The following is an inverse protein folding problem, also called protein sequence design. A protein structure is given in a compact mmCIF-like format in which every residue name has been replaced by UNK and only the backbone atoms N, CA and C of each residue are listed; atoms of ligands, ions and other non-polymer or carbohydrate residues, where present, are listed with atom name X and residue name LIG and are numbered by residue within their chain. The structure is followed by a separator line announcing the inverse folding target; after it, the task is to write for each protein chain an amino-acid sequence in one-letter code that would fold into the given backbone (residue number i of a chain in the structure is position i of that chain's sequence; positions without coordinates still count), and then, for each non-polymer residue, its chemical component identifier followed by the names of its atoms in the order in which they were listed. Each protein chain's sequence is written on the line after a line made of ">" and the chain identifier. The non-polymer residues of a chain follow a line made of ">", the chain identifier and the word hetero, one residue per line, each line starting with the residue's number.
data_IF_491196048105
#
_entry.id   IF_491196048105
#
_cell.length_a   1.000
_cell.length_b   1.000
_cell.length_c   1.000
_cell.angle_alpha   90.00
_cell.angle_beta   90.00
_cell.angle_gamma   90.00
#
_symmetry.space_group_name_H-M   'P 1'
#
loop_
_entity.id
_entity.type
_entity.pdbx_description
1 polymer ?
#
# COMPACT_ATOMS: atom_id res chain seq x y z
N UNK A 1 63.41 14.66 -17.45
CA UNK A 1 62.35 14.71 -16.79
C UNK A 1 61.21 13.78 -16.95
N UNK A 2 61.26 12.81 -16.14
CA UNK A 2 59.78 12.03 -16.31
C UNK A 2 58.81 12.40 -15.96
N UNK A 3 57.67 13.11 -16.33
CA UNK A 3 56.39 13.45 -15.59
C UNK A 3 55.67 12.10 -15.30
N UNK A 4 55.36 12.29 -14.15
CA UNK A 4 54.36 11.22 -13.85
C UNK A 4 53.12 11.72 -14.14
N UNK A 5 52.10 10.92 -14.41
CA UNK A 5 50.73 11.71 -15.34
C UNK A 5 49.91 10.62 -13.75
N UNK A 6 49.29 11.40 -13.15
CA UNK A 6 48.52 10.71 -11.93
C UNK A 6 47.20 10.35 -11.89
N UNK A 7 46.60 9.79 -12.43
CA UNK A 7 45.34 9.20 -12.97
C UNK A 7 44.22 9.42 -11.98
N UNK A 8 43.68 10.38 -10.87
CA UNK A 8 42.78 10.92 -10.11
C UNK A 8 41.55 9.48 -10.21
N UNK A 9 41.41 8.34 -10.05
CA UNK A 9 40.43 7.92 -10.13
C UNK A 9 39.12 8.41 -9.17
N UNK A 10 38.23 9.04 -10.26
CA UNK A 10 37.01 9.90 -9.30
C UNK A 10 36.03 8.47 -8.58
N UNK A 11 35.76 7.91 -7.91
CA UNK A 11 34.43 7.07 -7.52
C UNK A 11 33.21 7.64 -8.05
N UNK A 12 32.56 7.13 -9.25
CA UNK A 12 31.31 7.44 -9.36
C UNK A 12 30.34 7.13 -8.69
N UNK A 13 29.73 7.97 -7.56
CA UNK A 13 28.89 7.59 -6.77
C UNK A 13 27.42 6.91 -7.45
N UNK A 14 27.10 6.02 -7.89
CA UNK A 14 26.13 5.55 -8.29
C UNK A 14 25.12 5.82 -7.09
N UNK A 15 24.20 6.97 -7.23
CA UNK A 15 23.04 7.29 -6.10
C UNK A 15 21.99 5.99 -6.77
N UNK A 16 21.96 5.00 -6.22
CA UNK A 16 20.19 3.94 -6.35
C UNK A 16 19.24 4.74 -6.50
N UNK A 17 18.83 4.91 -7.74
CA UNK A 17 17.10 5.83 -7.75
C UNK A 17 16.55 4.67 -6.95
N UNK A 18 15.94 5.42 -5.98
CA UNK A 18 14.71 4.45 -4.73
C UNK A 18 13.42 4.51 -6.09
N UNK A 19 13.11 3.23 -6.85
CA UNK A 19 12.12 3.17 -7.98
C UNK A 19 11.30 2.57 -7.07
N UNK A 20 10.98 2.90 -6.10
CA UNK A 20 10.00 2.65 -5.20
C UNK A 20 9.25 3.59 -4.43
N UNK A 21 8.14 3.76 -4.61
CA UNK A 21 7.22 4.59 -3.76
C UNK A 21 6.29 4.74 -3.70
N UNK A 22 5.80 4.59 -1.94
CA UNK A 22 4.45 4.57 -1.32
C UNK A 22 2.97 5.57 -1.88
N UNK A 23 2.38 5.46 -2.39
CA UNK A 23 1.45 6.77 -2.32
C UNK A 23 0.22 6.24 -1.34
N UNK A 24 -0.42 5.34 -1.01
CA UNK A 24 -1.21 5.12 0.35
C UNK A 24 -1.44 3.68 0.40
N UNK A 25 -2.74 3.29 1.00
CA UNK A 25 -2.56 1.42 1.52
C UNK A 25 -2.82 0.55 0.23
N UNK A 26 -2.61 1.16 -0.70
CA UNK A 26 -3.17 0.11 -1.87
C UNK A 26 -2.15 0.55 -3.07
N UNK A 27 -1.86 1.67 -3.48
CA UNK A 27 -0.84 2.27 -4.28
C UNK A 27 0.23 2.37 -4.20
N UNK A 28 1.32 1.55 -4.94
CA UNK A 28 2.61 2.32 -5.45
C UNK A 28 3.02 2.79 -6.83
N UNK A 29 4.22 3.90 -6.66
CA UNK A 29 5.13 3.52 -7.60
C UNK A 29 6.06 2.49 -7.73
N UNK A 30 6.54 1.91 -8.89
CA UNK A 30 7.31 1.03 -8.91
C UNK A 30 7.95 1.15 -10.45
N UNK A 31 9.31 1.70 -10.73
CA UNK A 31 10.17 1.62 -11.44
C UNK A 31 9.52 2.58 -12.65
N UNK A 32 8.20 3.79 -12.31
CA UNK A 32 7.79 4.49 -12.89
C UNK A 32 6.50 4.23 -13.15
N UNK A 33 5.70 3.05 -12.96
CA UNK A 33 4.58 2.43 -13.57
C UNK A 33 3.44 3.10 -11.81
N UNK A 34 2.60 2.95 -12.00
CA UNK A 34 1.58 3.27 -11.10
C UNK A 34 1.04 1.87 -11.20
N UNK A 35 1.03 1.25 -10.09
CA UNK A 35 0.06 0.57 -9.51
C UNK A 35 -0.31 0.28 -8.24
N UNK A 36 -1.78 -0.54 -8.52
CA UNK A 36 -2.95 -0.09 -7.14
C UNK A 36 -3.20 -1.67 -6.96
N UNK A 37 -2.83 -2.37 -5.56
CA UNK A 37 -2.74 -3.30 -5.43
C UNK A 37 -4.54 -4.11 -6.09
N UNK A 38 -4.73 -5.19 -6.66
CA UNK A 38 -6.02 -5.82 -7.16
C UNK A 38 -6.86 -6.32 -5.95
N UNK A 39 -8.15 -6.78 -6.61
CA UNK A 39 -9.02 -6.97 -5.11
C UNK A 39 -8.87 -6.79 -3.69
N UNK A 40 -8.46 -5.55 -3.47
CA UNK A 40 -8.89 -4.78 -2.46
C UNK A 40 -8.85 -3.15 -2.28
N UNK A 41 -9.40 -2.88 -1.35
CA UNK A 41 -9.38 -1.48 -1.49
C UNK A 41 -9.16 -0.51 0.05
N UNK A 42 -8.61 -0.09 0.38
CA UNK A 42 -8.15 0.43 1.47
C UNK A 42 -8.20 2.13 1.93
N UNK A 43 -8.62 2.65 3.20
CA UNK A 43 -9.30 3.97 3.66
C UNK A 43 -8.02 4.84 2.58
N UNK A 44 -8.69 5.87 2.43
CA UNK A 44 -8.19 6.88 1.25
C UNK A 44 -7.15 7.90 2.52
N UNK A 45 -5.98 8.41 1.69
CA UNK A 45 -4.64 8.97 2.90
C UNK A 45 -5.60 9.81 3.75
N UNK A 46 -6.44 10.85 3.56
CA UNK A 46 -7.50 11.49 4.44
C UNK A 46 -8.61 11.41 4.90
N UNK A 47 -8.46 10.01 5.15
CA UNK A 47 -9.46 9.60 5.98
C UNK A 47 -9.39 9.75 7.45
N UNK A 48 -10.18 9.43 8.00
CA UNK A 48 -10.33 9.29 9.72
C UNK A 48 -11.08 8.08 10.01
N UNK A 49 -10.85 7.75 11.42
CA UNK A 49 -11.68 6.85 12.21
C UNK A 49 -11.83 6.87 13.11
N UNK A 50 -13.10 6.43 14.14
CA UNK A 50 -12.66 6.86 15.43
C UNK A 50 -12.62 5.83 16.28
N UNK A 51 -12.14 5.77 17.23
CA UNK A 51 -11.94 4.77 18.54
C UNK A 51 -12.45 5.50 19.86
N UNK A 52 -13.15 5.03 20.74
CA UNK A 52 -13.68 5.54 21.57
C UNK A 52 -14.12 7.27 21.40
N UNK A 53 -13.46 7.65 22.11
CA UNK A 53 -13.41 9.39 21.29
C UNK A 53 -12.12 10.15 20.94
N UNK A 54 -11.08 8.89 20.61
CA UNK A 54 -10.27 9.62 19.93
C UNK A 54 -10.55 9.61 17.93
N UNK A 55 -10.01 10.39 17.00
CA UNK A 55 -9.88 10.51 16.02
C UNK A 55 -8.60 10.27 15.75
N UNK A 56 -8.88 8.79 14.48
CA UNK A 56 -7.11 8.16 14.16
C UNK A 56 -7.66 8.67 12.65
N UNK A 57 -6.04 8.96 12.34
CA UNK A 57 -5.68 9.01 10.66
C UNK A 57 -5.63 7.18 10.10
N UNK A 58 -6.55 6.56 10.11
CA UNK A 58 -7.07 5.36 9.35
C UNK A 58 -6.31 4.69 8.06
N UNK A 59 -6.56 6.24 7.24
CA UNK A 59 -5.84 6.61 5.70
C UNK A 59 -4.42 6.41 5.72
N UNK A 60 -3.82 7.43 7.07
CA UNK A 60 -2.18 7.43 6.81
C UNK A 60 -2.05 5.86 8.00
N UNK A 61 -2.12 5.23 8.16
CA UNK A 61 -2.37 4.18 9.25
C UNK A 61 -2.18 3.43 8.45
N UNK A 62 -3.15 2.82 7.29
CA UNK A 62 -2.57 1.35 6.52
C UNK A 62 -1.84 1.79 5.37
N UNK A 63 -1.18 3.28 4.75
CA UNK A 63 -0.12 3.39 4.33
C UNK A 63 1.37 3.02 5.03
N UNK A 64 0.90 3.30 6.41
CA UNK A 64 2.28 3.10 7.07
C UNK A 64 2.71 2.09 7.68
N UNK A 65 1.44 0.76 7.78
CA UNK A 65 1.64 -0.33 7.48
C UNK A 65 1.97 -0.93 6.69
N UNK A 66 1.77 -0.95 4.91
CA UNK A 66 2.39 -1.52 4.38
C UNK A 66 3.92 -0.49 4.02
N UNK A 67 4.23 0.32 4.33
CA UNK A 67 5.35 0.56 4.52
C UNK A 67 6.45 0.00 5.67
N UNK A 68 6.15 -0.16 6.75
CA UNK A 68 6.68 -0.98 7.52
C UNK A 68 6.56 -2.70 6.55
N UNK A 69 5.68 -2.93 6.11
CA UNK A 69 5.78 -4.42 5.75
C UNK A 69 6.70 -4.11 4.83
N UNK A 70 6.89 -3.55 3.74
CA UNK A 70 7.74 -3.22 2.57
C UNK A 70 9.70 -2.98 3.00
N UNK A 71 9.68 -2.14 3.95
CA UNK A 71 10.66 -2.34 4.68
C UNK A 71 11.53 -1.47 3.30
N UNK A 72 12.83 -1.99 3.15
CA UNK A 72 13.87 -1.89 2.37
C UNK A 72 14.04 -2.66 1.05
N UNK A 73 12.97 -3.69 0.77
CA UNK A 73 12.46 -5.03 0.00
C UNK A 73 11.61 -4.11 -1.47
N UNK A 74 12.41 -4.65 -2.14
CA UNK A 74 11.38 -4.16 -3.69
C UNK A 74 10.43 -5.66 -3.97
N UNK A 75 8.70 -4.73 -3.73
CA UNK A 75 8.28 -6.14 -4.19
C UNK A 75 8.05 -6.59 -5.71
N UNK A 76 7.81 -7.83 -5.72
CA UNK A 76 7.62 -8.62 -6.96
C UNK A 76 6.09 -8.22 -7.13
N UNK A 77 5.43 -7.93 -8.09
CA UNK A 77 4.38 -7.85 -8.80
C UNK A 77 3.90 -8.46 -10.17
N UNK A 78 2.64 -9.41 -9.83
CA UNK A 78 2.06 -10.08 -10.62
C UNK A 78 1.15 -9.02 -11.08
N UNK A 79 0.79 -8.56 -13.03
CA UNK A 79 0.10 -7.66 -13.37
C UNK A 79 -1.25 -8.64 -13.50
N UNK A 80 -2.10 -8.22 -13.08
CA UNK A 80 -3.78 -8.86 -13.45
C UNK A 80 -4.46 -8.04 -14.72
N UNK A 81 -3.95 -6.63 -15.15
CA UNK A 81 -4.86 -5.93 -16.27
C UNK A 81 -4.23 -4.58 -15.64
N UNK A 82 -5.34 -3.52 -16.14
CA UNK A 82 -5.37 -2.16 -16.12
C UNK A 82 -6.33 -1.69 -15.40
N UNK A 83 -6.58 -0.96 -14.82
CA UNK A 83 -8.04 0.01 -14.38
C UNK A 83 -8.66 0.55 -15.61
N UNK A 84 -9.57 1.52 -15.00
CA UNK A 84 -10.57 2.31 -16.35
C UNK A 84 -9.60 4.06 -16.09
N UNK A 85 -8.66 4.00 -15.72
CA UNK A 85 -7.80 5.32 -15.01
C UNK A 85 -6.11 5.06 -15.83
N UNK A 86 -5.94 3.54 -16.39
CA UNK A 86 -5.07 3.27 -16.57
C UNK A 86 -4.20 2.75 -15.74
N UNK A 87 -4.04 2.55 -14.78
CA UNK A 87 -3.31 2.00 -13.45
C UNK A 87 -3.29 0.75 -13.72
N UNK A 88 -1.97 0.13 -13.71
CA UNK A 88 -1.62 -1.54 -13.76
C UNK A 88 -2.40 -1.96 -12.15
N UNK A 89 -3.57 -2.84 -12.58
CA UNK A 89 -3.84 -4.03 -11.27
C UNK A 89 -2.82 -4.74 -11.45
N UNK A 90 -2.35 -5.01 -10.08
CA UNK A 90 -1.87 -6.45 -9.70
C UNK A 90 -1.49 -7.10 -8.36
N UNK A 91 -1.16 -7.92 -8.05
CA UNK A 91 -0.95 -8.59 -6.84
C UNK A 91 0.66 -8.46 -6.69
N UNK A 92 1.05 -7.64 -5.32
CA UNK A 92 2.63 -7.86 -5.23
C UNK A 92 2.72 -8.47 -3.75
N UNK A 93 3.94 -8.96 -3.99
CA UNK A 93 4.33 -9.85 -2.96
C UNK A 93 6.12 -8.86 -2.50
N UNK A 94 6.38 -9.58 -1.38
CA UNK A 94 7.19 -9.64 -0.32
C UNK A 94 8.12 -10.69 0.21
N UNK A 95 8.92 -11.25 0.27
CA UNK A 95 9.46 -12.65 0.46
C UNK A 95 7.93 -13.53 0.60
N UNK A 96 7.79 -13.50 -1.07
CA UNK A 96 6.55 -14.89 -0.98
C UNK A 96 4.94 -14.52 -0.63
N UNK A 97 4.56 -13.44 -0.01
CA UNK A 97 3.77 -13.02 1.01
C UNK A 97 3.05 -11.73 0.65
N UNK A 98 2.07 -11.99 0.12
CA UNK A 98 0.69 -11.47 -0.61
C UNK A 98 1.14 -9.81 0.49
N UNK A 99 1.08 -8.62 -0.50
CA UNK A 99 0.87 -7.55 0.41
C UNK A 99 -0.95 -7.38 0.46
N UNK A 100 -1.70 -7.50 -0.45
CA UNK A 100 -3.00 -7.57 -0.56
C UNK A 100 -3.63 -8.04 0.71
N UNK A 101 -3.29 -9.46 0.75
CA UNK A 101 -3.67 -10.67 2.01
C UNK A 101 -2.95 -10.31 3.39
N UNK A 102 -1.93 -9.50 3.25
CA UNK A 102 -1.69 -9.19 4.55
C UNK A 102 -1.96 -7.72 5.19
N UNK A 103 -2.62 -7.11 4.24
CA UNK A 103 -3.24 -5.39 4.75
C UNK A 103 -4.51 -6.10 5.20
N UNK A 104 -5.23 -6.66 4.19
CA UNK A 104 -6.91 -7.22 4.73
C UNK A 104 -7.06 -7.92 6.06
N UNK A 105 -6.04 -8.96 5.98
CA UNK A 105 -5.87 -9.23 7.31
C UNK A 105 -5.41 -8.66 8.92
N UNK A 106 -4.63 -7.67 8.49
CA UNK A 106 -4.51 -6.68 9.75
C UNK A 106 -5.22 -5.82 9.37
N UNK A 107 -7.05 -6.04 8.46
CA UNK A 107 -8.02 -4.73 8.63
C UNK A 107 -7.77 -3.78 8.53
N UNK A 108 -6.81 -2.77 7.67
CA UNK A 108 -6.25 -1.60 6.70
C UNK A 108 -6.79 -2.14 5.72
N UNK A 109 -7.29 -3.13 4.92
CA UNK A 109 -7.71 -3.23 3.57
C UNK A 109 -9.22 -3.90 3.98
N UNK A 110 -9.81 -3.38 2.70
CA UNK A 110 -11.05 -4.44 2.56
C UNK A 110 -11.66 -5.58 1.34
N UNK A 111 -11.73 -6.71 1.51
CA UNK A 111 -11.54 -7.59 0.09
C UNK A 111 -13.17 -6.56 -0.65
N UNK A 112 -12.44 -6.26 -1.60
CA UNK A 112 -13.50 -5.66 -2.97
C UNK A 112 -13.94 -6.32 -4.04
N UNK A 113 -15.08 -7.30 -3.35
CA UNK A 113 -15.33 -8.67 -3.54
C UNK A 113 -16.25 -7.84 -4.86
N UNK A 114 -16.69 -6.83 -5.95
CA UNK A 114 -16.93 -6.42 -6.60
C UNK A 114 -16.32 -7.11 -8.13
N UNK A 115 -15.09 -7.11 -7.64
CA UNK A 115 -13.77 -7.41 -8.57
C UNK A 115 -13.25 -9.13 -8.14
N UNK A 116 -13.31 -9.54 -7.23
CA UNK A 116 -12.70 -10.69 -6.73
C UNK A 116 -13.14 -11.10 -5.24
N UNK A 117 -13.04 -11.90 -5.15
CA UNK A 117 -13.42 -12.97 -4.13
C UNK A 117 -11.95 -13.62 -2.67
N UNK A 118 -10.65 -13.04 -3.49
CA UNK A 118 -9.99 -14.09 -3.44
C UNK A 118 -9.45 -13.80 -1.30
N UNK A 119 -9.57 -12.51 -1.33
CA UNK A 119 -9.46 -12.27 0.15
C UNK A 119 -9.63 -11.94 1.36
N UNK A 120 -11.73 -12.67 1.02
CA UNK A 120 -12.91 -12.83 1.39
C UNK A 120 -12.52 -13.46 2.89
N UNK A 121 -11.73 -14.47 3.15
CA UNK A 121 -11.53 -15.37 4.22
C UNK A 121 -10.38 -14.80 4.82
N UNK A 122 -9.25 -13.70 4.33
CA UNK A 122 -8.61 -12.81 5.17
C UNK A 122 -9.24 -11.66 5.66
N UNK A 123 -10.08 -11.05 4.96
CA UNK A 123 -11.38 -10.17 5.53
C UNK A 123 -11.93 -10.74 6.85
N UNK A 124 -12.52 -11.81 6.96
CA UNK A 124 -13.17 -12.62 7.90
C UNK A 124 -12.70 -12.96 9.49
N UNK A 125 -11.29 -13.65 8.86
CA UNK A 125 -10.17 -13.01 10.29
C UNK A 125 -10.01 -11.99 10.52
N UNK A 126 -9.80 -10.53 10.19
CA UNK A 126 -9.93 -9.71 10.82
C UNK A 126 -10.80 -9.03 11.38
N UNK A 127 -12.19 -9.18 10.82
CA UNK A 127 -13.45 -9.21 11.92
C UNK A 127 -13.21 -9.88 12.77
N UNK A 128 -13.49 -10.87 12.60
CA UNK A 128 -13.47 -11.93 13.73
C UNK A 128 -12.82 -11.52 15.44
N UNK A 129 -11.44 -11.20 14.87
CA UNK A 129 -10.52 -10.70 15.62
C UNK A 129 -10.32 -9.35 15.95
N UNK A 130 -11.71 -8.74 15.39
CA UNK A 130 -11.72 -7.20 15.60
C UNK A 130 -10.28 -6.44 15.17
N UNK A 131 -9.52 -6.80 14.07
CA UNK A 131 -8.14 -6.26 14.05
C UNK A 131 -8.32 -4.61 13.20
N UNK A 132 -7.18 -4.22 13.34
CA UNK A 132 -7.47 -3.03 12.68
C UNK A 132 -8.81 -1.74 13.29
N UNK A 133 -9.37 -1.42 11.76
CA UNK A 133 -10.61 -1.08 11.60
C UNK A 133 -11.88 -1.36 12.09
N UNK A 134 -11.80 -2.42 11.93
CA UNK A 134 -12.78 -3.59 12.40
C UNK A 134 -13.11 -3.18 14.17
N UNK A 135 -11.75 -3.07 14.49
CA UNK A 135 -11.91 -2.64 16.20
C UNK A 135 -12.70 -0.96 16.18
N UNK A 136 -12.62 0.04 15.41
CA UNK A 136 -13.27 1.33 15.13
C UNK A 136 -14.24 1.61 14.49
N UNK A 137 -14.87 2.82 14.69
CA UNK A 137 -15.62 3.14 13.77
C UNK A 137 -15.88 3.90 12.84
N UNK A 138 -15.53 3.46 11.30
CA UNK A 138 -15.23 3.78 10.02
C UNK A 138 -16.55 3.70 9.05
N UNK A 139 -16.12 4.57 7.80
CA UNK A 139 -16.75 4.61 6.63
C UNK A 139 -16.26 3.55 5.59
N UNK A 140 -16.18 3.15 4.66
CA UNK A 140 -15.95 2.19 3.93
C UNK A 140 -15.47 2.64 3.10
N UNK A 141 -14.02 2.85 2.15
CA UNK A 141 -13.60 3.63 1.86
C UNK A 141 -14.54 3.95 0.41
N UNK A 142 -15.20 3.27 -0.41
CA UNK A 142 -16.19 3.44 -1.43
C UNK A 142 -17.24 4.56 -1.10
N UNK A 143 -17.55 4.53 0.33
CA UNK A 143 -18.39 5.15 0.93
C UNK A 143 -18.44 6.90 1.17
N UNK A 144 -16.96 6.33 1.44
CA UNK A 144 -16.17 8.04 1.67
C UNK A 144 -15.70 9.00 0.95
N UNK A 145 -15.44 7.87 -0.67
CA UNK A 145 -15.59 8.71 -1.60
C UNK A 145 -16.15 9.18 -2.27
N UNK A 146 -17.29 8.81 -2.39
CA UNK A 146 -19.04 9.47 -2.40
C UNK A 146 -19.41 10.19 -1.83
N UNK A 147 -19.38 10.48 -0.35
CA UNK A 147 -19.84 11.42 0.74
C UNK A 147 -19.18 12.56 0.88
N UNK A 148 -17.65 12.32 0.77
CA UNK A 148 -16.99 12.83 1.78
C UNK A 148 -16.87 13.49 2.98
N UNK A 149 -17.44 12.48 3.56
CA UNK A 149 -17.46 12.73 5.10
C UNK A 149 -15.84 12.06 5.54
N UNK A 150 -16.13 12.83 6.83
CA UNK A 150 -14.81 12.40 7.91
C UNK A 150 -15.55 12.79 9.00
N UNK A 151 -14.72 11.81 9.82
CA UNK A 151 -14.88 11.64 10.90
C UNK A 151 -13.78 13.06 12.07
N UNK A 152 -14.40 14.13 12.81
CA UNK A 152 -13.74 15.42 13.33
C UNK A 152 -13.89 14.95 14.65
#
# INVERSE_FOLDING_TARGET
>A
MRMILIIILFPLLVFAENNLRIIDGDTIHLYGDKIRFSGIDTPEIKQMCKKNELIIACGLMAKNLLEKKIGITIPICIMEGKDRYGRLLAECFVNGKSLSSYLVREGFAFAYTQYSKKFVEDENFAIKNKLGMWSMDFIFPWDFRKSKYNFK
#
